data_IF_553274997248
#
_entry.id   IF_553274997248
#
_cell.length_a   1.000
_cell.length_b   1.000
_cell.length_c   1.000
_cell.angle_alpha   90.00
_cell.angle_beta   90.00
_cell.angle_gamma   90.00
#
_symmetry.space_group_name_H-M   'P 1'
#
loop_
_entity.id
_entity.type
_entity.pdbx_description
1 polymer ?
#
# COMPACT_ATOMS: atom_id res chain seq x y z
N UNK A 1 17.50 -28.75 13.12
CA UNK A 1 18.04 -27.38 12.43
C UNK A 1 16.53 -26.56 12.76
N UNK A 2 16.78 -25.33 13.41
CA UNK A 2 15.59 -24.34 13.63
C UNK A 2 15.35 -24.44 11.48
N UNK A 3 14.55 -24.27 11.15
CA UNK A 3 13.73 -24.25 10.06
C UNK A 3 13.96 -22.67 9.70
N UNK A 4 14.63 -21.86 8.93
CA UNK A 4 15.13 -20.65 8.91
C UNK A 4 13.47 -20.27 8.25
N UNK A 5 12.56 -18.73 9.15
CA UNK A 5 11.36 -18.60 9.10
C UNK A 5 11.35 -17.48 7.45
N UNK A 6 12.44 -17.28 7.09
CA UNK A 6 12.54 -16.92 5.57
C UNK A 6 12.54 -18.17 4.48
N UNK A 7 12.28 -19.33 4.83
CA UNK A 7 12.07 -20.40 3.77
C UNK A 7 10.19 -20.63 4.23
N UNK A 8 9.45 -20.25 5.03
CA UNK A 8 8.68 -20.98 5.50
C UNK A 8 6.96 -19.91 4.87
N UNK A 9 6.95 -18.20 4.41
CA UNK A 9 6.07 -17.91 4.38
C UNK A 9 4.98 -18.48 3.26
N UNK A 10 3.74 -18.23 3.63
CA UNK A 10 3.10 -17.79 2.49
C UNK A 10 3.05 -17.34 1.67
N UNK A 11 1.78 -17.45 0.14
CA UNK A 11 1.97 -16.80 -0.54
C UNK A 11 1.40 -15.36 -0.30
N UNK A 12 0.31 -15.29 0.64
CA UNK A 12 -0.32 -14.03 1.43
C UNK A 12 0.26 -12.91 2.06
N UNK A 13 1.39 -14.08 2.83
CA UNK A 13 2.32 -13.29 3.79
C UNK A 13 3.43 -12.51 3.11
N UNK A 14 3.91 -13.47 2.33
CA UNK A 14 5.10 -12.70 0.88
C UNK A 14 4.22 -11.34 0.35
N UNK A 15 3.01 -11.56 -0.35
CA UNK A 15 1.91 -10.75 -0.85
C UNK A 15 2.36 -9.26 0.16
N UNK A 16 1.83 -9.58 1.34
CA UNK A 16 1.75 -8.47 2.62
C UNK A 16 3.29 -7.83 2.95
N UNK A 17 4.12 -8.50 2.91
CA UNK A 17 5.47 -7.86 3.17
C UNK A 17 5.76 -7.07 1.77
N UNK A 18 5.63 -7.81 0.21
CA UNK A 18 5.75 -6.79 -0.90
C UNK A 18 5.29 -5.76 -1.12
N UNK A 19 3.71 -5.60 -0.10
CA UNK A 19 3.20 -4.44 -0.28
C UNK A 19 3.72 -3.93 0.36
N UNK A 20 4.00 -3.73 1.59
CA UNK A 20 4.61 -3.04 2.91
C UNK A 20 6.25 -2.12 2.11
N UNK A 21 6.86 -3.03 1.30
CA UNK A 21 7.95 -2.87 0.84
C UNK A 21 8.15 -1.64 -0.25
N UNK A 22 7.10 -1.94 -1.41
CA UNK A 22 6.80 -0.58 -2.22
C UNK A 22 6.56 0.92 -1.92
N UNK A 23 6.81 0.99 -0.39
CA UNK A 23 6.40 1.97 0.18
C UNK A 23 5.00 2.40 1.04
N UNK A 24 4.49 0.97 1.40
CA UNK A 24 3.63 1.21 2.25
C UNK A 24 3.62 1.10 3.79
N UNK A 25 2.98 1.40 4.48
CA UNK A 25 3.00 1.22 5.91
C UNK A 25 1.57 0.05 6.25
N UNK A 26 2.09 -0.67 7.24
CA UNK A 26 1.21 -1.33 8.06
C UNK A 26 0.27 -0.83 9.24
N UNK A 27 -0.98 -0.50 9.24
CA UNK A 27 -1.56 -0.16 10.62
C UNK A 27 -2.24 -1.44 11.20
N UNK A 28 -2.05 -1.26 12.73
CA UNK A 28 -3.07 -1.87 13.46
C UNK A 28 -3.88 -0.81 14.06
N UNK A 29 -5.03 -1.16 13.77
CA UNK A 29 -5.88 -0.21 14.96
C UNK A 29 -7.03 -0.98 15.80
N UNK A 30 -6.80 -0.36 16.61
CA UNK A 30 -7.51 -0.90 18.36
C UNK A 30 -8.27 -0.09 18.83
N UNK A 31 -9.80 -0.32 18.52
CA UNK A 31 -10.86 0.57 18.84
C UNK A 31 -10.58 0.24 20.91
N UNK A 32 -10.83 1.56 21.34
CA UNK A 32 -11.04 0.97 23.02
C UNK A 32 -12.64 0.65 23.63
N UNK A 33 -12.97 -0.07 22.46
CA UNK A 33 -14.69 -0.80 22.62
C UNK A 33 -14.59 -2.32 23.40
N UNK A 34 -14.94 -2.94 23.89
CA UNK A 34 -14.65 -4.66 24.14
C UNK A 34 -15.49 -5.61 23.68
N UNK A 35 -16.61 -4.83 22.53
CA UNK A 35 -17.20 -5.52 21.47
C UNK A 35 -16.69 -5.44 19.85
N UNK A 36 -15.70 -4.63 20.12
CA UNK A 36 -14.78 -4.37 18.32
C UNK A 36 -13.58 -5.08 18.42
N UNK A 37 -13.31 -5.84 17.57
CA UNK A 37 -12.30 -6.41 17.54
C UNK A 37 -10.80 -5.60 16.65
N UNK A 38 -9.84 -5.66 16.97
CA UNK A 38 -8.44 -5.32 16.02
C UNK A 38 -8.69 -5.86 14.74
N UNK A 39 -7.63 -4.69 14.12
CA UNK A 39 -7.90 -5.04 12.73
C UNK A 39 -6.47 -4.31 12.08
N UNK A 40 -6.45 -4.92 11.21
CA UNK A 40 -4.86 -4.38 10.51
C UNK A 40 -5.22 -4.12 8.79
N UNK A 41 -4.28 -3.26 8.59
CA UNK A 41 -4.70 -2.22 7.26
C UNK A 41 -3.31 -2.45 7.19
N UNK A 42 -2.88 -2.44 5.04
CA UNK A 42 -2.07 -1.72 4.83
C UNK A 42 -2.03 -0.96 3.43
N UNK A 43 -1.61 0.24 4.48
CA UNK A 43 -1.88 1.59 3.58
C UNK A 43 -0.93 2.03 2.19
N UNK A 44 -1.67 1.60 1.16
CA UNK A 44 -0.89 1.90 -0.18
C UNK A 44 -0.56 3.42 -0.84
N UNK A 45 -1.52 4.12 -0.47
CA UNK A 45 -1.18 5.69 -0.98
C UNK A 45 -1.58 6.56 0.21
N UNK A 46 -1.24 7.40 0.29
CA UNK A 46 -1.77 8.67 1.05
C UNK A 46 -2.03 10.06 -0.21
N UNK A 47 -2.93 10.48 -0.47
CA UNK A 47 -3.35 11.85 -0.82
C UNK A 47 -3.62 12.87 0.11
N UNK A 48 -3.62 14.23 -0.24
CA UNK A 48 -4.14 15.17 0.47
C UNK A 48 -5.41 15.51 -0.15
N UNK A 49 -7.10 15.68 0.19
CA UNK A 49 -8.04 16.19 -0.50
C UNK A 49 -8.59 16.80 0.94
N UNK A 50 -8.85 18.63 0.08
CA UNK A 50 -9.23 19.27 0.96
C UNK A 50 -8.93 19.60 2.51
N UNK A 51 -7.31 18.99 2.53
CA UNK A 51 -6.84 19.57 3.90
C UNK A 51 -7.03 17.81 4.59
N UNK A 52 -7.70 17.33 4.28
CA UNK A 52 -7.79 15.74 4.86
C UNK A 52 -6.72 14.56 4.63
N UNK A 53 -6.48 14.10 5.00
CA UNK A 53 -5.50 12.50 4.45
C UNK A 53 -6.75 11.53 4.17
N UNK A 54 -6.46 11.32 2.56
CA UNK A 54 -7.25 10.19 2.48
C UNK A 54 -5.78 8.75 1.59
N UNK A 55 -6.33 7.62 2.16
CA UNK A 55 -5.43 6.55 2.26
C UNK A 55 -6.20 5.64 1.20
N UNK A 56 -5.29 5.06 0.56
CA UNK A 56 -5.99 4.00 -0.26
C UNK A 56 -5.09 2.57 0.46
N UNK A 57 -6.33 1.30 1.13
CA UNK A 57 -5.89 1.23 2.06
C UNK A 57 -6.46 -0.56 1.33
N UNK A 58 -5.39 -1.88 1.87
CA UNK A 58 -5.05 -2.68 1.47
C UNK A 58 -5.87 -3.36 2.75
N UNK A 59 -6.82 -5.12 2.88
CA UNK A 59 -7.36 -5.54 4.37
C UNK A 59 -6.38 -6.63 4.43
N UNK A 60 -5.73 -6.89 5.67
CA UNK A 60 -4.57 -7.88 5.86
C UNK A 60 -5.25 -8.19 7.01
N UNK A 61 -5.51 -9.92 7.21
CA UNK A 61 -6.04 -10.35 7.81
C UNK A 61 -4.96 -10.59 9.53
N UNK A 62 -5.63 -9.80 10.33
CA UNK A 62 -4.82 -9.43 12.07
C UNK A 62 -4.00 -10.76 12.39
N UNK A 63 -4.69 -11.77 11.81
CA UNK A 63 -3.51 -12.64 12.46
C UNK A 63 -2.00 -13.18 11.82
N UNK A 64 -2.41 -12.85 10.60
CA UNK A 64 -1.23 -12.50 9.65
C UNK A 64 -0.74 -11.27 9.96
N UNK A 65 -0.79 -10.34 10.05
CA UNK A 65 0.21 -9.26 10.67
C UNK A 65 0.69 -9.19 11.88
N UNK A 66 -0.15 -10.02 13.13
CA UNK A 66 0.76 -10.19 14.57
C UNK A 66 1.66 -11.41 13.90
N UNK A 67 1.34 -12.12 13.39
CA UNK A 67 2.03 -13.10 13.03
C UNK A 67 3.92 -12.73 12.34
N UNK A 68 3.30 -11.80 11.10
CA UNK A 68 4.74 -11.26 10.83
C UNK A 68 5.60 -10.67 11.77
N UNK A 69 4.88 -9.71 12.79
CA UNK A 69 5.28 -9.04 13.75
C UNK A 69 6.25 -10.13 14.51
N UNK A 70 5.26 -10.95 14.69
CA UNK A 70 6.14 -11.95 16.31
C UNK A 70 7.42 -13.09 15.54
N UNK A 71 6.99 -12.52 14.32
CA UNK A 71 8.55 -13.39 13.68
C UNK A 71 9.78 -12.58 13.13
N UNK A 72 9.29 -11.47 14.05
CA UNK A 72 10.42 -9.70 13.61
C UNK A 72 10.45 -9.57 12.18
N UNK A 73 9.62 -9.66 10.64
CA UNK A 73 9.50 -9.15 9.96
C UNK A 73 9.03 -7.70 9.47
N UNK A 74 8.61 -7.29 10.59
CA UNK A 74 7.95 -6.00 10.49
C UNK A 74 8.29 -5.60 12.34
N UNK A 75 8.64 -4.09 12.30
CA UNK A 75 8.56 -3.56 13.75
C UNK A 75 8.12 -1.96 13.50
N UNK A 76 7.73 -1.88 15.08
CA UNK A 76 7.43 -0.01 15.11
C UNK A 76 7.48 0.51 14.48
N UNK A 77 6.85 1.40 13.80
CA UNK A 77 7.48 3.05 13.37
C UNK A 77 7.57 3.48 14.33
N UNK A 78 8.86 4.06 14.83
CA UNK A 78 9.09 5.22 16.00
C UNK A 78 8.59 6.64 15.05
N UNK A 79 8.11 7.00 14.20
CA UNK A 79 8.04 7.97 13.57
C UNK A 79 6.21 8.59 13.66
N UNK A 80 5.31 6.66 13.97
CA UNK A 80 4.04 7.19 14.22
C UNK A 80 3.11 6.58 12.68
N UNK A 81 2.37 6.80 12.74
CA UNK A 81 1.32 5.96 11.54
C UNK A 81 1.64 7.57 10.64
N UNK A 82 1.63 7.14 9.13
CA UNK A 82 1.37 8.45 8.58
C UNK A 82 0.37 9.06 8.38
N UNK A 83 -0.92 8.61 8.73
CA UNK A 83 -2.35 9.31 8.30
C UNK A 83 -2.24 10.03 9.58
N UNK A 84 -2.32 9.96 10.52
CA UNK A 84 -2.75 11.06 11.69
C UNK A 84 -2.00 10.48 13.24
N UNK A 85 -2.26 11.69 14.24
CA UNK A 85 -2.24 11.00 15.58
C UNK A 85 -2.31 9.76 15.84
N UNK A 86 -1.44 9.13 16.53
CA UNK A 86 -1.63 7.87 17.08
C UNK A 86 -3.12 7.28 17.33
N UNK A 87 -4.46 8.28 18.07
CA UNK A 87 -5.01 7.94 18.94
C UNK A 87 -6.25 9.20 18.19
N UNK A 88 -7.73 8.73 17.92
CA UNK A 88 -8.66 9.65 17.42
C UNK A 88 -9.61 8.98 17.77
N UNK A 89 -11.23 9.91 17.79
CA UNK A 89 -12.24 9.21 18.23
C UNK A 89 -12.90 9.21 16.56
N UNK A 90 -13.49 8.04 16.90
CA UNK A 90 -14.24 7.30 15.17
C UNK A 90 -15.73 7.30 15.43
N UNK A 91 -16.03 8.68 14.72
CA UNK A 91 -17.56 8.49 15.13
C UNK A 91 -18.59 7.62 14.75
N UNK A 92 -17.97 6.67 13.89
CA UNK A 92 -19.17 5.19 13.24
C UNK A 92 -18.97 4.11 14.50
N UNK A 93 -18.04 4.30 15.13
CA UNK A 93 -17.61 3.21 16.60
C UNK A 93 -18.23 3.79 17.69
N UNK A 94 -18.02 5.00 17.96
CA UNK A 94 -18.80 5.48 19.02
C UNK A 94 -17.19 5.55 20.10
N UNK A 95 -16.48 5.70 19.57
CA UNK A 95 -14.76 5.25 20.47
C UNK A 95 -13.29 5.67 20.08
N UNK A 96 -12.74 5.73 21.41
CA UNK A 96 -11.38 5.86 20.86
C UNK A 96 -10.69 4.93 20.18
N UNK A 97 -10.32 4.98 19.30
CA UNK A 97 -9.68 4.40 18.06
C UNK A 97 -7.60 4.45 18.34
N UNK A 98 -6.50 3.61 18.81
CA UNK A 98 -5.38 3.72 18.69
C UNK A 98 -4.85 2.79 17.33
N UNK A 99 -4.08 3.47 16.80
CA UNK A 99 -3.26 2.96 15.65
C UNK A 99 -1.66 2.79 16.15
N UNK A 100 -1.47 1.55 15.80
CA UNK A 100 0.55 1.26 15.60
C UNK A 100 0.64 1.02 14.39
N UNK A 101 1.90 1.70 13.83
CA UNK A 101 2.15 1.72 12.38
C UNK A 101 3.64 0.62 12.53
N UNK A 102 3.52 -0.13 11.38
CA UNK A 102 4.68 -1.24 11.26
C UNK A 102 4.96 -0.94 9.88
N UNK A 103 6.56 -1.22 9.91
CA UNK A 103 7.35 -0.97 8.51
C UNK A 103 8.29 -1.86 8.52
N UNK A 104 8.61 -2.39 7.37
CA UNK A 104 9.57 -3.22 7.56
C UNK A 104 10.52 -3.35 8.21
N UNK A 105 11.38 -4.75 8.65
CA UNK A 105 12.42 -4.78 9.44
C UNK A 105 13.64 -5.03 8.66
N UNK A 106 14.70 -4.80 8.85
CA UNK A 106 16.11 -5.32 8.62
C UNK A 106 15.94 -7.03 7.92
N UNK A 107 15.26 -7.71 8.42
CA UNK A 107 15.08 -9.07 8.34
C UNK A 107 13.84 -9.36 6.87
N UNK A 108 12.58 -8.60 7.24
CA UNK A 108 11.78 -8.34 6.13
C UNK A 108 12.33 -8.00 5.10
N UNK A 109 12.98 -7.03 4.62
CA UNK A 109 14.14 -6.62 3.47
C UNK A 109 14.85 -7.84 3.16
N UNK A 110 15.38 -8.61 3.80
CA UNK A 110 16.21 -9.54 3.17
C UNK A 110 15.50 -10.70 2.68
N UNK A 111 14.13 -10.82 3.57
CA UNK A 111 13.50 -11.65 3.14
C UNK A 111 12.59 -11.09 0.97
N UNK A 112 12.26 -9.96 1.25
CA UNK A 112 11.64 -9.25 -0.12
C UNK A 112 13.16 -9.53 -1.22
N UNK A 113 14.29 -9.46 -0.92
CA UNK A 113 15.85 -9.03 -1.74
C UNK A 113 15.77 -10.46 -2.23
N UNK A 114 15.96 -11.57 -1.05
CA UNK A 114 16.08 -12.69 -1.64
C UNK A 114 14.99 -13.48 -2.54
N UNK A 115 13.64 -12.83 -2.60
CA UNK A 115 12.82 -13.23 -3.19
C UNK A 115 12.80 -12.84 -4.83
N UNK A 116 13.23 -11.33 -4.71
CA UNK A 116 13.02 -10.54 -5.93
C UNK A 116 14.56 -11.03 -6.94
N UNK A 117 15.53 -11.87 -6.28
CA UNK A 117 16.70 -12.11 -7.17
C UNK A 117 16.55 -13.62 -7.12
N UNK A 118 15.04 -14.26 -7.28
CA UNK A 118 15.07 -15.69 -7.51
C UNK A 118 15.46 -17.00 -6.58
N UNK A 119 16.32 -16.03 -5.34
CA UNK A 119 16.73 -17.76 -4.52
C UNK A 119 15.96 -17.64 -3.18
N UNK A 120 14.79 -17.94 -3.67
CA UNK A 120 14.41 -18.41 -2.66
C UNK A 120 14.08 -20.32 -2.53
N UNK A 121 15.46 -20.75 -2.15
CA UNK A 121 15.30 -22.27 -1.73
C UNK A 121 14.54 -23.70 -2.83
N UNK A 122 14.87 -22.90 -3.95
CA UNK A 122 14.94 -24.09 -4.90
C UNK A 122 15.92 -25.04 -4.29
N UNK A 123 15.66 -26.15 -3.88
CA UNK A 123 16.46 -27.53 -3.97
C UNK A 123 17.68 -27.12 -5.16
N UNK A 124 18.83 -27.53 -4.78
CA UNK A 124 20.33 -27.41 -5.99
C UNK A 124 20.19 -28.94 -6.28
N UNK A 125 19.27 -29.38 -7.49
CA UNK A 125 19.49 -30.14 -8.24
C UNK A 125 20.65 -29.83 -9.01
N UNK A 126 21.82 -30.30 -8.73
CA UNK A 126 22.76 -30.15 -9.88
C UNK A 126 22.57 -30.47 -11.03
N UNK A 127 23.02 -29.61 -11.22
CA UNK A 127 23.33 -29.93 -13.50
C UNK A 127 24.25 -28.60 -14.04
N UNK A 128 25.42 -28.87 -13.53
CA UNK A 128 26.90 -28.37 -13.98
C UNK A 128 26.73 -28.25 -15.57
N UNK A 129 26.08 -27.11 -15.75
CA UNK A 129 25.98 -27.02 -17.47
C UNK A 129 26.73 -25.60 -17.73
N UNK A 130 27.72 -24.99 -17.98
CA UNK A 130 27.92 -24.06 -18.73
C UNK A 130 27.60 -24.14 -19.68
N UNK A 131 27.29 -22.65 -19.85
CA UNK A 131 27.03 -22.17 -21.41
C UNK A 131 27.29 -20.56 -21.40
N UNK A 132 28.15 -20.52 -21.74
CA UNK A 132 28.47 -19.47 -22.34
C UNK A 132 28.63 -18.79 -24.11
N UNK A 133 26.99 -18.30 -24.16
CA UNK A 133 26.98 -17.71 -25.69
C UNK A 133 26.30 -16.45 -25.58
N UNK A 134 27.06 -15.72 -25.45
CA UNK A 134 27.13 -14.04 -26.12
C UNK A 134 25.84 -13.97 -27.29
N UNK A 135 25.07 -12.68 -27.02
CA UNK A 135 24.29 -12.38 -28.16
C UNK A 135 24.24 -10.78 -27.69
N UNK A 136 24.97 -9.86 -28.14
CA UNK A 136 24.97 -8.28 -28.35
C UNK A 136 24.21 -8.01 -29.08
N UNK A 137 23.17 -6.72 -29.39
CA UNK A 137 22.18 -6.14 -30.19
C UNK A 137 20.69 -6.67 -29.77
N UNK A 138 19.73 -5.71 -29.55
CA UNK A 138 20.16 -4.84 -30.76
C UNK A 138 19.03 -3.68 -29.35
N UNK A 139 19.29 -2.20 -29.90
CA UNK A 139 19.11 -0.81 -29.16
C UNK A 139 16.92 -0.71 -29.70
N UNK A 140 16.31 -1.28 -29.39
CA UNK A 140 15.07 -0.16 -28.66
C UNK A 140 15.13 0.76 -28.85
N UNK A 141 15.26 1.69 -30.06
CA UNK A 141 14.83 3.12 -30.23
C UNK A 141 13.26 3.27 -29.67
N UNK A 142 13.50 3.76 -28.64
CA UNK A 142 12.08 4.87 -28.04
C UNK A 142 11.88 5.83 -28.75
N UNK A 143 11.48 6.44 -30.01
CA UNK A 143 11.31 7.15 -30.50
C UNK A 143 10.75 8.23 -29.74
N UNK A 144 11.33 9.26 -28.97
CA UNK A 144 10.39 10.22 -28.55
C UNK A 144 9.63 10.94 -29.94
N UNK A 145 8.34 10.67 -29.68
CA UNK A 145 7.30 11.71 -30.39
C UNK A 145 6.44 11.95 -29.80
N UNK A 146 6.92 13.13 -28.39
CA UNK A 146 5.47 14.20 -28.42
C UNK A 146 4.79 14.69 -29.18
N UNK A 147 3.96 14.47 -29.00
CA UNK A 147 2.57 15.28 -30.26
C UNK A 147 1.75 15.27 -29.44
N UNK A 148 1.51 16.57 -27.86
CA UNK A 148 -0.03 16.51 -27.48
C UNK A 148 -0.63 16.97 -28.69
N UNK A 149 -1.80 16.20 -28.76
CA UNK A 149 -2.83 16.58 -29.75
C UNK A 149 -4.05 16.07 -28.89
N UNK A 150 -4.63 16.69 -27.77
CA UNK A 150 -5.67 16.88 -27.31
C UNK A 150 -6.20 18.39 -27.66
N UNK A 151 -6.83 18.09 -28.70
CA UNK A 151 -7.51 19.64 -29.39
C UNK A 151 -8.39 20.25 -28.54
N UNK A 152 -8.43 21.46 -28.09
CA UNK A 152 -8.98 22.54 -27.20
C UNK A 152 -10.70 21.97 -27.93
N UNK A 153 -11.80 21.32 -27.36
CA UNK A 153 -12.56 21.46 -27.41
C UNK A 153 -13.52 22.85 -26.88
N UNK A 154 -13.27 24.08 -27.39
CA UNK A 154 -14.05 25.19 -27.01
C UNK A 154 -15.39 24.92 -26.86
N UNK A 155 -16.32 25.52 -26.19
CA UNK A 155 -17.23 26.00 -25.72
C UNK A 155 -18.61 25.14 -26.35
N UNK A 156 -18.98 24.75 -25.27
CA UNK A 156 -20.30 24.41 -25.36
C UNK A 156 -20.90 25.34 -24.37
N UNK A 157 -21.59 26.54 -25.37
CA UNK A 157 -22.44 27.38 -25.15
C UNK A 157 -23.68 26.64 -24.49
N UNK A 158 -24.24 26.77 -22.96
CA UNK A 158 -25.50 26.82 -22.33
C UNK A 158 -25.72 28.04 -22.06
N UNK A 159 -26.43 28.79 -23.14
CA UNK A 159 -27.08 29.80 -23.00
C UNK A 159 -28.74 28.84 -23.36
N UNK A 160 -29.80 28.34 -21.41
CA UNK A 160 -30.33 27.75 -21.77
C UNK A 160 -30.96 28.64 -20.57
N UNK A 161 -31.51 30.01 -21.22
CA UNK A 161 -32.32 31.16 -20.23
C UNK A 161 -33.21 30.21 -20.21
N UNK A 162 -33.68 30.06 -18.42
CA UNK A 162 -34.56 29.72 -17.51
C UNK A 162 -35.21 31.07 -16.62
N UNK A 163 -35.67 31.53 -17.50
CA UNK A 163 -36.32 32.40 -16.74
C UNK A 163 -37.46 32.23 -15.40
N UNK A 164 -37.42 32.40 -14.56
CA UNK A 164 -38.42 32.77 -13.19
C UNK A 164 -38.34 33.91 -12.55
N UNK A 165 -39.08 34.39 -13.15
CA UNK A 165 -39.89 36.03 -12.59
C UNK A 165 -40.50 35.19 -10.71
N UNK A 166 -40.18 35.19 -9.68
CA UNK A 166 -40.70 35.65 -8.94
C UNK A 166 -40.73 36.95 -8.14
N UNK A 167 -41.37 37.80 -8.45
CA UNK A 167 -42.06 39.17 -7.56
C UNK A 167 -41.72 38.88 -6.13
N UNK A 168 -41.80 40.01 -5.98
CA UNK A 168 -42.51 40.45 -4.47
C UNK A 168 -43.05 39.42 -3.12
N UNK A 169 -41.65 39.80 -1.67
CA UNK A 169 -42.74 40.21 -0.58
C UNK A 169 -42.16 40.75 0.44
N UNK A 170 -41.93 41.92 0.72
CA UNK A 170 -42.25 42.80 1.92
C UNK A 170 -42.40 41.95 3.31
N UNK A 171 -41.80 42.57 3.78
CA UNK A 171 -41.46 41.86 5.77
C UNK A 171 -40.73 42.01 6.36
#
# INVERSE_FOLDING_TARGET
MPSDPMENLTELELDALWTIYEGHSLIIEYPEREDEDPYAHAIMAVAYEDGEAVAEVAEIPLDTARLLIDQGFLVLSEEGPVLDENQWFDEELDSNVRAEEYVLSEKGHAVIDATADGDVGGEAIGDDDLDDDDDEDDEDDWDDEDEDDWEDEDDLDLDDEDGSDLDDEEG
#
